data_IF_256211261501
#
_entry.id   IF_256211261501
#
_cell.length_a   1.000
_cell.length_b   1.000
_cell.length_c   1.000
_cell.angle_alpha   90.00
_cell.angle_beta   90.00
_cell.angle_gamma   90.00
#
_symmetry.space_group_name_H-M   'P 1'
#
loop_
_entity.id
_entity.type
_entity.pdbx_description
1 polymer ?
#
# COMPACT_ATOMS: atom_id res chain seq x y z
N UNK A 1 4.99 -7.85 -24.02
CA UNK A 1 5.08 -6.77 -23.58
C UNK A 1 4.04 -6.84 -22.21
N UNK A 2 4.85 -6.29 -20.85
CA UNK A 2 4.43 -6.90 -19.72
C UNK A 2 3.33 -5.75 -19.26
N UNK A 3 2.06 -6.16 -18.64
CA UNK A 3 1.16 -5.25 -18.48
C UNK A 3 0.64 -5.37 -17.14
N UNK A 4 0.92 -6.90 -16.19
CA UNK A 4 0.64 -6.62 -15.07
C UNK A 4 2.14 -7.45 -14.20
N UNK A 5 2.41 -6.78 -13.13
CA UNK A 5 3.47 -7.51 -12.07
C UNK A 5 3.03 -7.07 -10.90
N UNK A 6 3.31 -8.45 -10.03
CA UNK A 6 3.30 -8.68 -9.10
C UNK A 6 4.28 -9.43 -8.14
N UNK A 7 5.19 -8.96 -7.28
CA UNK A 7 5.67 -9.99 -6.31
C UNK A 7 5.55 -9.77 -5.10
N UNK A 8 5.36 -11.34 -4.40
CA UNK A 8 4.79 -11.50 -3.63
C UNK A 8 6.42 -12.12 -2.42
N UNK A 9 6.20 -11.73 -1.29
CA UNK A 9 7.63 -11.88 -0.84
C UNK A 9 7.09 -11.58 1.17
N UNK A 10 7.61 -12.15 1.74
CA UNK A 10 7.81 -11.92 3.07
C UNK A 10 8.70 -10.52 3.68
N UNK A 11 9.81 -10.50 2.81
CA UNK A 11 10.46 -9.64 2.96
C UNK A 11 11.11 -9.37 1.69
N UNK A 12 10.78 -8.05 0.32
CA UNK A 12 11.18 -7.85 -0.63
C UNK A 12 12.57 -7.39 -0.56
N UNK A 13 13.69 -8.25 -1.36
CA UNK A 13 14.82 -7.48 -1.26
C UNK A 13 15.40 -6.04 -1.96
N UNK A 14 15.70 -5.25 -1.63
CA UNK A 14 16.20 -3.95 -1.80
C UNK A 14 16.54 -4.10 -3.72
N UNK A 15 17.38 -5.17 -4.47
CA UNK A 15 17.93 -4.86 -5.35
C UNK A 15 16.76 -5.11 -6.66
N UNK A 16 15.41 -6.24 -6.16
CA UNK A 16 14.24 -6.28 -6.64
C UNK A 16 13.62 -4.69 -7.20
N UNK A 17 13.61 -3.91 -6.28
CA UNK A 17 12.98 -2.71 -6.62
C UNK A 17 13.90 -1.93 -6.86
N UNK A 18 15.21 -1.38 -6.76
CA UNK A 18 15.99 -0.81 -7.79
C UNK A 18 16.48 -1.96 -9.27
N UNK A 19 15.90 -3.32 -9.74
CA UNK A 19 16.11 -3.52 -10.96
C UNK A 19 14.12 -3.43 -11.73
N UNK A 20 13.34 -2.83 -10.47
CA UNK A 20 12.22 -2.31 -11.34
C UNK A 20 12.41 -0.77 -11.47
N UNK A 21 13.11 0.10 -10.50
CA UNK A 21 13.75 0.88 -11.48
C UNK A 21 14.69 1.29 -12.43
N UNK A 22 15.06 0.21 -13.10
CA UNK A 22 15.95 0.26 -13.81
C UNK A 22 15.61 -0.08 -15.18
N UNK A 23 14.95 -0.86 -14.87
CA UNK A 23 13.90 -1.36 -15.96
C UNK A 23 12.77 -0.57 -16.62
N UNK A 24 12.39 -0.41 -18.04
CA UNK A 24 11.07 0.35 -18.56
C UNK A 24 10.33 -0.53 -18.51
N UNK A 25 9.18 -0.12 -18.06
CA UNK A 25 7.78 -0.47 -18.34
C UNK A 25 6.72 0.20 -19.01
N UNK A 26 6.84 0.36 -19.93
CA UNK A 26 5.30 1.76 -20.96
C UNK A 26 4.52 1.04 -21.11
N UNK A 27 4.14 -0.04 -20.91
CA UNK A 27 2.90 -0.42 -20.95
C UNK A 27 1.97 -1.07 -19.32
N UNK A 28 2.55 -0.84 -18.33
CA UNK A 28 2.38 -1.47 -17.36
C UNK A 28 1.39 -1.46 -16.76
N UNK A 29 0.18 -1.85 -16.38
CA UNK A 29 -0.92 -1.39 -16.42
C UNK A 29 -1.72 -1.73 -14.25
N UNK A 30 -0.80 -2.53 -14.15
CA UNK A 30 -0.91 -3.06 -12.47
C UNK A 30 0.60 -3.50 -12.17
N UNK A 31 0.94 -2.92 -10.93
CA UNK A 31 2.25 -3.10 -10.22
C UNK A 31 1.53 -3.23 -8.88
N UNK A 32 1.64 -4.42 -8.44
CA UNK A 32 1.89 -4.77 -6.88
C UNK A 32 2.91 -5.44 -6.08
N UNK A 33 3.71 -4.89 -5.10
CA UNK A 33 4.73 -5.37 -4.28
C UNK A 33 4.24 -5.80 -2.88
N UNK A 34 5.02 -6.42 -2.30
CA UNK A 34 4.30 -7.34 -0.90
C UNK A 34 5.82 -7.11 -0.04
N UNK A 35 5.85 -5.90 0.40
CA UNK A 35 7.43 -5.36 1.36
C UNK A 35 7.76 -6.21 2.38
N UNK A 36 6.90 -7.01 2.76
CA UNK A 36 7.58 -7.53 4.25
C UNK A 36 8.27 -6.67 5.14
N UNK A 37 8.82 -7.69 6.34
CA UNK A 37 9.42 -7.24 7.41
C UNK A 37 10.93 -7.89 7.12
N UNK A 38 12.03 -7.31 8.06
CA UNK A 38 13.29 -7.30 7.81
C UNK A 38 13.61 -8.37 8.16
N UNK A 39 13.34 -9.18 9.08
CA UNK A 39 13.59 -10.43 10.06
C UNK A 39 13.75 -11.49 8.26
N UNK A 40 13.10 -11.13 7.12
CA UNK A 40 12.77 -11.85 5.78
C UNK A 40 13.53 -11.60 4.86
N UNK A 41 14.19 -10.22 5.25
CA UNK A 41 15.15 -9.95 3.71
C UNK A 41 14.62 -8.02 3.32
N UNK A 42 14.00 -7.23 4.18
CA UNK A 42 13.30 -6.02 3.79
C UNK A 42 14.11 -5.30 4.40
N UNK A 43 15.27 -4.82 4.35
CA UNK A 43 16.73 -3.90 5.11
C UNK A 43 16.59 -2.78 4.68
N UNK A 44 15.91 -2.12 3.65
CA UNK A 44 15.63 -0.61 3.12
C UNK A 44 14.96 0.15 4.14
N UNK A 45 14.88 1.23 3.64
CA UNK A 45 13.60 2.35 4.56
C UNK A 45 12.96 2.22 3.69
N UNK A 46 11.74 2.36 3.74
CA UNK A 46 10.31 2.54 3.20
C UNK A 46 9.95 3.25 2.12
N UNK A 47 11.38 4.70 1.84
CA UNK A 47 11.24 5.77 0.87
C UNK A 47 11.88 5.06 0.06
N UNK A 48 12.73 3.69 -0.19
CA UNK A 48 13.27 2.91 -1.09
C UNK A 48 11.94 3.13 -2.60
N UNK A 49 10.69 3.24 -2.08
CA UNK A 49 9.60 2.86 -3.47
C UNK A 49 8.97 4.30 -3.60
N UNK A 50 9.33 5.19 -3.06
CA UNK A 50 8.73 6.70 -3.44
C UNK A 50 9.20 6.74 -4.88
N UNK A 51 10.52 6.57 -5.75
CA UNK A 51 10.53 6.49 -6.97
C UNK A 51 9.33 6.12 -8.02
N UNK A 52 8.65 4.87 -7.41
CA UNK A 52 7.72 4.38 -8.13
C UNK A 52 6.17 5.05 -7.86
N UNK A 53 6.20 6.10 -7.49
CA UNK A 53 4.75 6.92 -7.00
C UNK A 53 5.39 7.96 -8.19
N UNK A 54 5.57 7.68 -9.83
CA UNK A 54 5.91 8.60 -10.37
C UNK A 54 5.12 8.30 -11.98
N UNK A 55 4.12 9.27 -12.35
CA UNK A 55 3.40 8.84 -13.78
C UNK A 55 4.37 8.65 -14.80
N UNK A 56 5.28 9.37 -14.90
CA UNK A 56 6.39 9.18 -15.88
C UNK A 56 7.08 7.74 -15.87
N UNK A 57 7.35 7.35 -14.96
CA UNK A 57 7.93 5.75 -15.05
C UNK A 57 6.94 4.81 -15.65
N UNK A 58 5.86 5.07 -15.08
CA UNK A 58 4.62 4.28 -15.44
C UNK A 58 3.65 4.65 -16.41
N UNK A 59 3.40 5.32 -17.37
CA UNK A 59 2.33 6.26 -18.03
C UNK A 59 1.34 5.35 -18.37
N UNK A 60 1.42 4.10 -18.18
CA UNK A 60 -0.40 3.33 -18.19
C UNK A 60 -0.86 2.91 -16.71
N UNK A 61 0.42 3.32 -15.77
CA UNK A 61 -0.38 2.49 -14.37
C UNK A 61 -1.42 2.98 -13.68
N UNK A 62 -2.66 1.85 -13.42
CA UNK A 62 -3.70 2.10 -13.36
C UNK A 62 -3.96 1.67 -11.79
N UNK A 63 -3.18 0.43 -11.26
CA UNK A 63 -3.47 -0.19 -10.02
C UNK A 63 -1.93 -0.10 -9.54
N UNK A 64 -1.72 0.35 -8.78
CA UNK A 64 -0.35 0.34 -7.34
C UNK A 64 -0.92 -0.13 -6.31
N UNK A 65 0.00 -1.10 -5.90
CA UNK A 65 -0.59 -1.69 -4.44
C UNK A 65 1.43 -1.69 -4.00
N UNK A 66 1.81 -0.97 -2.53
CA UNK A 66 2.61 -1.22 -1.91
C UNK A 66 2.04 -1.87 -0.80
N UNK A 67 2.41 -3.27 -0.77
CA UNK A 67 1.66 -3.94 0.25
C UNK A 67 2.25 -4.63 1.20
N UNK A 68 1.56 -5.17 2.89
CA UNK A 68 2.54 -5.65 3.79
C UNK A 68 3.31 -5.09 3.87
N UNK A 69 3.03 -4.11 4.23
CA UNK A 69 4.20 -3.41 5.43
C UNK A 69 3.96 -3.02 6.26
N UNK A 70 4.91 -3.05 7.25
CA UNK A 70 5.20 -2.69 8.27
C UNK A 70 4.74 -1.00 9.08
N UNK A 71 5.21 -0.04 8.05
CA UNK A 71 4.73 1.13 7.88
C UNK A 71 4.32 1.76 6.42
N UNK A 72 2.86 0.76 6.66
CA UNK A 72 1.72 1.27 6.02
C UNK A 72 0.98 2.57 5.91
N UNK A 73 1.08 3.40 6.80
CA UNK A 73 0.67 4.52 7.07
C UNK A 73 1.58 5.58 6.28
N UNK A 74 2.92 4.89 6.26
CA UNK A 74 3.62 5.80 5.63
C UNK A 74 3.38 5.98 4.35
N UNK A 75 3.23 4.55 3.48
CA UNK A 75 2.54 4.56 2.15
C UNK A 75 1.52 5.23 1.81
N UNK A 76 0.58 5.04 2.82
CA UNK A 76 -0.81 5.97 2.33
C UNK A 76 -0.34 7.94 1.99
N UNK A 77 0.71 8.11 3.18
CA UNK A 77 1.03 9.56 2.59
C UNK A 77 1.79 9.65 1.00
N UNK A 78 2.98 8.47 0.71
CA UNK A 78 3.74 8.29 -0.62
C UNK A 78 2.32 8.53 -1.41
N UNK A 79 1.27 7.57 -1.46
CA UNK A 79 0.19 7.90 -2.43
C UNK A 79 -0.12 8.84 -2.63
N UNK A 80 -0.28 10.00 -1.46
CA UNK A 80 -1.51 11.20 -1.46
C UNK A 80 -0.15 12.56 -1.73
N UNK A 81 1.04 12.03 -1.82
CA UNK A 81 2.06 13.30 -2.37
C UNK A 81 2.52 13.37 -3.72
N UNK A 82 1.99 11.75 -4.30
CA UNK A 82 2.49 11.43 -5.17
C UNK A 82 2.19 11.93 -6.80
N UNK A 83 2.68 12.20 -7.80
CA UNK A 83 2.31 12.65 -9.33
C UNK A 83 1.07 11.60 -9.69
N UNK A 84 1.50 10.39 -9.18
CA UNK A 84 0.90 9.16 -9.99
C UNK A 84 -0.90 9.05 -9.75
N UNK A 85 -0.79 9.43 -8.05
CA UNK A 85 -2.36 9.60 -7.57
C UNK A 85 -3.55 9.73 -8.71
N UNK A 86 -3.31 11.12 -9.03
CA UNK A 86 -4.30 11.34 -10.72
C UNK A 86 -4.58 10.25 -11.47
N UNK A 87 -3.69 9.13 -11.56
CA UNK A 87 -3.63 8.54 -13.07
C UNK A 87 -4.14 7.04 -12.43
N UNK A 88 -4.27 6.82 -10.82
CA UNK A 88 -4.86 5.55 -10.58
C UNK A 88 -6.18 5.74 -10.58
N UNK A 89 -6.62 3.90 -10.79
CA UNK A 89 -8.14 3.80 -10.46
C UNK A 89 -8.51 2.87 -9.12
N UNK A 90 -6.92 2.34 -9.12
CA UNK A 90 -7.02 1.39 -7.53
C UNK A 90 -5.92 1.85 -7.18
N UNK A 91 -5.81 1.69 -5.45
CA UNK A 91 -4.95 2.01 -4.70
C UNK A 91 -5.00 0.75 -3.88
N UNK A 92 -3.98 -0.26 -3.16
CA UNK A 92 -3.82 -1.47 -2.76
C UNK A 92 -2.87 -1.01 -1.97
N UNK A 93 -3.60 -1.09 -0.26
CA UNK A 93 -2.59 -0.92 1.06
C UNK A 93 -2.87 -2.27 2.13
N UNK A 94 -3.41 -3.22 1.58
CA UNK A 94 -3.65 -4.25 1.99
C UNK A 94 -2.60 -5.30 2.71
N UNK A 95 -2.80 -5.81 3.94
CA UNK A 95 -2.10 -6.58 3.94
C UNK A 95 -0.69 -6.71 5.35
N UNK A 96 -1.04 -5.25 5.41
CA UNK A 96 0.15 -4.38 6.49
C UNK A 96 -0.13 -3.81 7.60
N UNK A 97 0.36 -2.73 8.10
CA UNK A 97 0.16 -2.32 9.39
C UNK A 97 -0.34 -0.81 8.99
N UNK A 98 -1.64 -0.87 8.58
CA UNK A 98 -2.44 0.11 8.04
C UNK A 98 -3.51 0.34 10.16
N UNK A 99 -2.81 1.92 9.72
CA UNK A 99 -3.98 2.09 11.71
C UNK A 99 -5.14 3.20 11.03
N UNK A 100 -5.54 3.71 12.06
CA UNK A 100 -6.68 4.65 12.39
C UNK A 100 -5.82 5.84 11.74
N UNK A 101 -4.55 6.57 12.34
CA UNK A 101 -4.04 7.32 12.05
C UNK A 101 -3.44 7.20 10.16
N UNK A 102 -3.06 6.21 9.75
CA UNK A 102 -2.64 6.41 8.24
C UNK A 102 -4.36 6.12 7.70
N UNK A 103 -5.34 5.82 7.81
CA UNK A 103 -7.26 6.09 7.30
C UNK A 103 -7.60 7.06 7.40
N UNK A 104 -7.09 8.41 8.38
CA UNK A 104 -7.44 9.01 8.44
C UNK A 104 -7.06 10.04 7.79
N UNK A 105 -5.75 9.84 7.31
CA UNK A 105 -5.16 10.63 5.95
C UNK A 105 -6.24 10.90 4.75
N UNK A 106 -6.45 9.64 4.44
CA UNK A 106 -7.45 9.44 3.31
C UNK A 106 -8.45 10.07 3.69
N UNK A 107 -9.92 10.48 4.65
CA UNK A 107 -10.23 10.66 4.89
C UNK A 107 -10.30 12.62 4.81
N UNK A 108 -9.08 12.79 5.26
CA UNK A 108 -8.54 14.60 5.62
C UNK A 108 -8.21 15.00 4.13
N UNK A 109 -7.86 13.57 2.95
CA UNK A 109 -7.55 14.39 1.24
C UNK A 109 -8.38 13.84 0.54
N UNK A 110 -9.43 13.46 0.82
CA UNK A 110 -11.11 13.32 0.08
C UNK A 110 -10.95 13.78 -1.39
N UNK A 111 -10.16 14.41 -1.41
CA UNK A 111 -10.25 15.80 -2.78
C UNK A 111 -8.94 14.84 -3.80
N UNK A 112 -8.17 14.23 -3.15
CA UNK A 112 -7.13 13.53 -3.85
C UNK A 112 -7.45 12.56 -3.75
N UNK A 113 -8.54 11.61 -3.49
CA UNK A 113 -8.70 10.39 -4.06
C UNK A 113 -10.18 9.98 -3.97
N UNK A 114 -10.82 10.95 -4.45
CA UNK A 114 -12.35 10.96 -4.70
C UNK A 114 -12.39 10.30 -6.21
N UNK A 115 -11.62 10.01 -7.04
CA UNK A 115 -11.72 10.17 -8.48
C UNK A 115 -11.24 7.86 -8.48
N UNK A 116 -11.05 7.54 -7.66
CA UNK A 116 -10.68 6.40 -7.04
C UNK A 116 -11.58 5.24 -7.35
N UNK A 117 -11.66 4.76 -8.23
CA UNK A 117 -12.47 3.34 -7.82
C UNK A 117 -12.96 2.88 -6.87
N UNK A 118 -11.81 1.71 -6.76
CA UNK A 118 -11.38 0.71 -5.52
C UNK A 118 -10.43 1.46 -4.47
N UNK A 119 -10.37 1.10 -3.34
CA UNK A 119 -9.45 0.97 -2.41
C UNK A 119 -9.34 0.04 -1.57
N UNK A 120 -8.29 -1.55 -1.24
CA UNK A 120 -7.75 -2.31 -0.61
C UNK A 120 -7.40 -2.02 0.12
N UNK A 121 -8.11 -2.39 1.51
CA UNK A 121 -7.39 -1.94 2.69
C UNK A 121 -7.87 -3.56 3.78
N UNK A 122 -7.94 -4.55 3.25
CA UNK A 122 -8.21 -5.80 3.49
C UNK A 122 -6.59 -5.85 4.93
N UNK A 123 -7.22 -6.75 5.52
CA UNK A 123 -5.90 -7.27 6.70
C UNK A 123 -5.13 -6.23 7.20
N UNK A 124 -5.72 -5.23 7.80
CA UNK A 124 -5.45 -3.84 8.62
C UNK A 124 -6.00 -3.96 9.82
N UNK A 125 -5.68 -3.29 10.65
CA UNK A 125 -5.59 -2.79 12.68
C UNK A 125 -6.58 -1.58 12.28
N UNK A 126 -7.79 -1.56 11.77
CA UNK A 126 -8.99 -0.34 11.75
C UNK A 126 -9.73 -0.81 12.58
N UNK A 127 -9.95 0.36 13.65
CA UNK A 127 -10.87 -0.07 14.77
C UNK A 127 -12.43 0.23 13.57
N UNK A 128 -13.23 -0.11 14.21
CA UNK A 128 -14.78 -0.17 14.22
C UNK A 128 -15.40 1.31 13.44
N UNK A 129 -15.02 2.31 14.50
CA UNK A 129 -15.23 3.62 14.41
C UNK A 129 -14.97 3.87 12.80
N UNK A 130 -13.21 4.24 12.66
CA UNK A 130 -12.70 4.19 11.60
C UNK A 130 -13.27 3.62 10.42
N UNK A 131 -13.50 2.19 10.42
CA UNK A 131 -14.34 1.40 9.31
C UNK A 131 -15.44 1.95 8.83
N UNK A 132 -16.34 2.42 10.20
CA UNK A 132 -17.64 2.97 9.52
C UNK A 132 -17.49 4.26 8.60
N UNK A 133 -16.91 5.19 9.42
CA UNK A 133 -16.15 6.39 8.10
C UNK A 133 -15.61 6.27 7.17
N UNK A 134 -14.86 5.02 6.38
CA UNK A 134 -14.46 4.98 5.45
C UNK A 134 -15.39 4.07 4.67
N UNK A 135 -16.37 3.61 5.06
CA UNK A 135 -17.40 3.12 4.32
C UNK A 135 -18.41 4.16 3.76
N UNK A 136 -18.15 5.23 4.48
CA UNK A 136 -19.06 6.55 3.79
C UNK A 136 -18.11 7.24 2.86
N UNK A 137 -17.34 6.93 1.78
CA UNK A 137 -16.33 7.61 1.29
C UNK A 137 -17.14 6.44 -0.47
N UNK A 138 -16.97 8.09 -1.22
CA UNK A 138 -17.71 7.61 -2.62
C UNK A 138 -17.59 6.32 -3.48
N UNK A 139 -16.46 6.25 -3.65
CA UNK A 139 -15.53 4.85 -3.73
C UNK A 139 -15.85 3.52 -3.29
N UNK A 140 -15.36 2.52 -3.75
CA UNK A 140 -15.74 1.06 -3.60
C UNK A 140 -14.27 0.85 -2.13
N UNK A 141 -14.34 0.30 -1.31
CA UNK A 141 -13.53 0.32 0.01
C UNK A 141 -13.56 -1.37 0.15
N UNK A 142 -12.73 -2.29 0.58
CA UNK A 142 -11.98 -3.07 0.69
C UNK A 142 -12.01 -3.35 1.99
N UNK A 143 -12.58 -3.60 3.32
CA UNK A 143 -12.37 -3.61 4.62
C UNK A 143 -12.42 -4.57 5.32
N UNK A 144 -12.61 -5.93 4.09
CA UNK A 144 -12.85 -6.89 4.97
C UNK A 144 -11.34 -7.77 5.62
N UNK A 145 -11.93 -8.44 7.03
CA UNK A 145 -10.60 -9.56 7.44
C UNK A 145 -9.64 -8.48 8.33
N UNK A 146 -10.18 -7.69 8.72
CA UNK A 146 -9.50 -6.51 10.03
C UNK A 146 -8.80 -7.62 10.64
N UNK A 147 -7.24 -7.78 10.98
CA UNK A 147 -6.43 -8.29 11.95
C UNK A 147 -6.89 -7.40 13.15
N UNK A 148 -6.38 -7.96 14.30
CA UNK A 148 -6.31 -7.45 16.03
C UNK A 148 -4.77 -7.63 16.25
N UNK A 149 -4.70 -6.39 16.93
CA UNK A 149 -2.86 -6.37 17.51
C UNK A 149 -2.60 -8.03 18.60
N UNK A 150 -1.66 -8.27 18.46
CA UNK A 150 -1.28 -9.42 19.89
C UNK A 150 -1.07 -8.32 20.99
N UNK A 151 -1.48 -8.89 22.41
CA UNK A 151 -0.72 -8.20 23.59
C UNK A 151 0.18 -9.11 24.43
N UNK A 152 1.12 -8.95 24.45
CA UNK A 152 2.19 -9.59 25.37
C UNK A 152 2.84 -8.23 26.55
N UNK A 153 2.60 -8.46 27.56
CA UNK A 153 3.15 -7.61 28.79
C UNK A 153 2.60 -6.46 28.63
N UNK A 154 1.15 -5.87 28.48
CA UNK A 154 1.33 -4.46 27.77
C UNK A 154 1.37 -3.87 27.11
N UNK A 155 1.72 -4.26 26.09
CA UNK A 155 2.32 -3.86 24.76
C UNK A 155 1.51 -4.58 23.10
N UNK A 156 1.57 -3.83 22.60
CA UNK A 156 0.32 -3.88 21.68
C UNK A 156 1.58 -4.37 20.37
N UNK A 157 1.54 -5.55 19.94
CA UNK A 157 2.48 -6.04 18.59
C UNK A 157 1.16 -5.92 17.38
N UNK A 158 1.86 -5.36 16.07
CA UNK A 158 1.73 -5.49 15.05
C UNK A 158 2.17 -5.81 13.82
N UNK A 159 1.81 -6.93 12.90
CA UNK A 159 2.74 -7.52 12.10
C UNK A 159 1.76 -7.54 10.69
N UNK A 160 2.69 -7.31 9.45
CA UNK A 160 2.12 -7.50 8.25
C UNK A 160 1.50 -9.31 8.00
N UNK A 161 0.42 -9.33 7.05
CA UNK A 161 0.02 -10.68 7.28
C UNK A 161 1.06 -11.88 6.69
N UNK A 162 2.16 -11.32 5.74
CA UNK A 162 2.90 -12.32 4.94
C UNK A 162 4.44 -12.07 5.53
N UNK A 163 5.16 -12.69 6.18
CA UNK A 163 6.19 -12.79 7.48
C UNK A 163 6.94 -14.11 6.88
N UNK A 164 6.72 -14.88 5.59
CA UNK A 164 7.30 -15.99 5.55
C UNK A 164 7.98 -16.49 3.84
#
# INVERSE_FOLDING_TARGET
>A
ELRSLEIISGGLPTEVVEDILASDFPNLEKLVLYVGVEDYGFEADIEIFRPLFSKTRFPKLTYLGIVNSEEQDEIVKMFLESDILPQLETMDISAGVLKDEGAQLLLDNMDKIAHLKFINMRYNYLSKGMKKKLQELPMKIDIAESEEADEDDGEMWYYPMITE
#
